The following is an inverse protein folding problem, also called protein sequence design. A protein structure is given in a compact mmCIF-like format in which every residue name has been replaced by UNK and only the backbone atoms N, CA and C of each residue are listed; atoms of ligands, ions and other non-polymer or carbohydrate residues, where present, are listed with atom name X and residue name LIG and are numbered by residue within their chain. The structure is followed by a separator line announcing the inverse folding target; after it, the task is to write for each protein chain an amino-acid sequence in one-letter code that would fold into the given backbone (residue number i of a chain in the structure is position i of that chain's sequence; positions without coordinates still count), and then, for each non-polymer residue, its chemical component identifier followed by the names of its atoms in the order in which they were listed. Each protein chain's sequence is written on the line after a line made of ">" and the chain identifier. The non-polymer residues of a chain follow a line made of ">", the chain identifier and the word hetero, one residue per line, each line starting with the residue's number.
data_IF_639322362893
#
_entry.id   IF_639322362893
#
_cell.length_a   1.000
_cell.length_b   1.000
_cell.length_c   1.000
_cell.angle_alpha   90.00
_cell.angle_beta   90.00
_cell.angle_gamma   90.00
#
_symmetry.space_group_name_H-M   'P 1'
#
loop_
_entity.id
_entity.type
_entity.pdbx_description
1 polymer ?
#
# COMPACT_ATOMS: atom_id res chain seq x y z
N UNK A 1 -60.55 11.79 27.00
CA UNK A 1 -59.01 11.55 27.43
C UNK A 1 -57.94 11.91 26.46
N UNK A 2 -58.31 12.67 24.93
CA UNK A 2 -58.05 12.98 23.88
C UNK A 2 -57.10 13.55 22.99
N UNK A 3 -56.67 14.80 24.10
CA UNK A 3 -55.23 15.21 23.73
C UNK A 3 -53.85 14.68 23.53
N UNK A 4 -54.16 14.28 25.24
CA UNK A 4 -52.46 13.87 25.61
C UNK A 4 -52.16 12.84 25.23
N UNK A 5 -53.40 11.56 23.95
CA UNK A 5 -52.36 10.52 23.62
C UNK A 5 -51.91 11.02 22.20
N UNK A 6 -52.32 12.05 21.94
CA UNK A 6 -51.84 12.39 20.13
C UNK A 6 -50.56 12.96 20.45
N UNK A 7 -49.89 13.76 21.53
CA UNK A 7 -48.71 14.31 22.00
C UNK A 7 -47.72 13.53 22.53
N UNK A 8 -48.38 11.68 22.75
CA UNK A 8 -47.49 10.58 22.95
C UNK A 8 -47.24 10.01 21.36
N UNK A 9 -47.80 9.92 20.62
CA UNK A 9 -47.50 9.39 18.89
C UNK A 9 -46.92 10.43 18.45
N UNK A 10 -46.87 11.56 18.66
CA UNK A 10 -46.06 12.54 17.89
C UNK A 10 -44.61 13.05 18.60
N UNK A 11 -44.27 12.55 19.76
CA UNK A 11 -43.04 12.46 20.23
C UNK A 11 -42.18 10.88 20.11
N UNK A 12 -43.03 10.20 19.97
CA UNK A 12 -42.66 8.62 19.61
C UNK A 12 -41.91 8.72 18.41
N UNK A 13 -41.95 9.57 17.48
CA UNK A 13 -41.30 9.19 15.64
C UNK A 13 -39.83 10.61 15.88
N UNK A 14 -39.35 10.24 17.02
CA UNK A 14 -37.85 11.49 17.52
C UNK A 14 -36.79 11.41 17.27
N UNK A 15 -36.69 10.33 17.96
CA UNK A 15 -35.17 9.32 17.94
C UNK A 15 -34.54 8.38 17.47
N UNK A 16 -34.88 8.18 16.09
CA UNK A 16 -34.29 6.96 15.12
C UNK A 16 -33.68 8.06 14.38
N UNK A 17 -32.66 8.84 14.51
CA UNK A 17 -31.67 9.23 13.90
C UNK A 17 -30.77 7.75 13.57
N UNK A 18 -31.21 7.09 12.49
CA UNK A 18 -30.08 6.28 11.80
C UNK A 18 -28.82 6.59 11.05
N UNK A 19 -27.61 6.45 11.65
CA UNK A 19 -26.49 7.27 11.00
C UNK A 19 -26.37 6.43 9.57
N UNK A 20 -26.78 6.81 8.84
CA UNK A 20 -26.48 5.70 7.49
C UNK A 20 -25.41 6.41 6.90
N UNK A 21 -23.93 5.64 7.10
CA UNK A 21 -23.18 5.94 6.67
C UNK A 21 -22.79 5.49 5.14
N UNK A 22 -22.73 6.29 4.00
CA UNK A 22 -22.75 6.03 2.97
C UNK A 22 -22.05 4.40 2.80
N UNK A 23 -22.44 3.13 2.73
CA UNK A 23 -21.67 1.89 1.68
C UNK A 23 -20.89 2.01 0.60
N UNK A 24 -19.43 1.87 1.13
CA UNK A 24 -18.47 1.95 0.07
C UNK A 24 -18.87 0.98 -1.08
N UNK A 25 -18.75 1.09 -2.31
CA UNK A 25 -19.01 0.43 -3.17
C UNK A 25 -17.37 -0.47 -3.70
N UNK A 26 -17.32 -1.48 -3.80
CA UNK A 26 -16.41 -2.21 -4.23
C UNK A 26 -16.88 -2.98 -5.37
N UNK A 27 -16.18 -3.06 -6.68
CA UNK A 27 -16.08 -3.89 -7.78
C UNK A 27 -14.56 -4.43 -7.40
N UNK A 28 -15.37 -5.66 -7.25
CA UNK A 28 -14.55 -6.95 -7.68
C UNK A 28 -14.30 -7.17 -9.41
N UNK A 29 -13.14 -7.47 -9.82
CA UNK A 29 -12.74 -8.12 -11.45
C UNK A 29 -12.22 -9.34 -11.05
N UNK A 30 -12.85 -9.94 -11.52
CA UNK A 30 -12.32 -11.37 -11.45
C UNK A 30 -11.33 -11.60 -12.82
N UNK A 31 -10.42 -11.93 -12.94
CA UNK A 31 -9.44 -11.98 -13.98
C UNK A 31 -9.36 -13.06 -14.74
N UNK A 32 -9.29 -12.50 -16.24
CA UNK A 32 -9.82 -13.61 -17.25
C UNK A 32 -10.82 -13.46 -17.41
N UNK A 33 -11.33 -14.86 -18.06
CA UNK A 33 -12.66 -15.42 -18.44
C UNK A 33 -12.98 -15.44 -19.56
N UNK A 34 -13.94 -16.39 -20.23
CA UNK A 34 -14.24 -16.74 -21.20
C UNK A 34 -13.40 -17.60 -22.16
N UNK A 35 -13.08 -17.19 -23.08
CA UNK A 35 -11.69 -17.55 -24.12
C UNK A 35 -10.48 -17.40 -23.61
N UNK A 36 -10.43 -16.76 -22.44
CA UNK A 36 -9.15 -16.23 -21.77
C UNK A 36 -9.34 -17.22 -20.83
N UNK A 37 -8.09 -18.45 -20.38
CA UNK A 37 -8.15 -19.20 -19.55
C UNK A 37 -7.32 -18.34 -18.07
N UNK A 38 -6.18 -17.05 -18.47
CA UNK A 38 -5.45 -17.11 -17.81
C UNK A 38 -4.25 -17.83 -17.66
N UNK A 39 -3.32 -17.55 -16.67
CA UNK A 39 -2.66 -19.37 -16.54
C UNK A 39 -3.38 -20.66 -16.26
N UNK A 40 -2.94 -21.47 -16.62
CA UNK A 40 -2.76 -22.71 -16.69
C UNK A 40 -2.20 -23.66 -15.36
N UNK A 41 -2.48 -24.08 -14.68
CA UNK A 41 -1.59 -25.18 -14.00
C UNK A 41 -1.18 -26.04 -14.19
N UNK A 42 0.06 -26.54 -13.89
CA UNK A 42 0.49 -27.68 -14.87
C UNK A 42 0.43 -29.38 -13.93
N UNK A 43 -0.18 -28.80 -13.09
CA UNK A 43 0.02 -30.39 -12.35
C UNK A 43 -1.37 -31.18 -12.33
N UNK A 44 -2.68 -29.92 -12.07
CA UNK A 44 -4.20 -30.36 -12.08
C UNK A 44 -5.03 -29.76 -12.68
N UNK A 45 -3.64 -28.72 -14.23
CA UNK A 45 -4.67 -28.27 -15.29
C UNK A 45 -5.87 -26.92 -14.71
N UNK A 46 -5.26 -26.25 -13.48
CA UNK A 46 -6.52 -25.52 -13.05
C UNK A 46 -5.95 -24.20 -13.92
N UNK A 47 -7.21 -23.72 -14.19
CA UNK A 47 -7.67 -22.74 -14.78
C UNK A 47 -7.48 -21.28 -13.89
N UNK A 48 -6.83 -20.40 -14.37
CA UNK A 48 -7.23 -19.10 -13.39
C UNK A 48 -8.24 -18.70 -13.41
N UNK A 49 -9.21 -18.28 -14.48
CA UNK A 49 -10.29 -17.81 -14.67
C UNK A 49 -11.50 -18.44 -13.76
N UNK A 50 -11.03 -19.90 -13.60
CA UNK A 50 -11.66 -20.40 -12.38
C UNK A 50 -11.94 -20.21 -10.54
N UNK A 51 -10.25 -20.20 -10.94
CA UNK A 51 -9.68 -19.34 -9.06
C UNK A 51 -10.72 -18.26 -9.02
N UNK A 52 -10.15 -17.53 -9.92
CA UNK A 52 -10.06 -16.04 -9.36
C UNK A 52 -12.36 -15.47 -9.66
N UNK A 53 -12.80 -16.30 -10.54
CA UNK A 53 -14.35 -16.30 -10.06
C UNK A 53 -14.50 -16.73 -8.94
N UNK A 54 -14.08 -18.23 -8.31
CA UNK A 54 -14.42 -18.28 -7.15
C UNK A 54 -14.40 -17.58 -5.76
N UNK A 55 -12.91 -16.90 -5.84
CA UNK A 55 -12.49 -16.17 -5.41
C UNK A 55 -13.54 -14.52 -5.00
N UNK A 56 -13.59 -14.08 -6.10
CA UNK A 56 -14.31 -12.89 -6.15
C UNK A 56 -16.12 -13.32 -5.52
N UNK A 57 -16.66 -14.72 -6.16
CA UNK A 57 -18.01 -14.71 -5.57
C UNK A 57 -17.96 -14.95 -3.79
N UNK A 58 -16.73 -15.93 -3.38
CA UNK A 58 -16.70 -15.78 -2.02
C UNK A 58 -16.28 -14.21 -1.50
N UNK A 59 -15.93 -13.50 -1.77
CA UNK A 59 -15.22 -12.24 -1.36
C UNK A 59 -16.67 -11.22 -1.81
N UNK A 60 -17.72 -11.23 -2.94
CA UNK A 60 -18.95 -10.61 -2.84
C UNK A 60 -19.87 -10.96 -2.18
N UNK A 61 -19.89 -12.63 -1.50
CA UNK A 61 -20.56 -12.85 -0.92
C UNK A 61 -20.70 -11.78 1.27
N UNK A 62 -19.29 -12.17 1.23
CA UNK A 62 -18.78 -11.54 2.16
C UNK A 62 -18.90 -9.70 2.41
N UNK A 63 -18.88 -9.32 1.42
CA UNK A 63 -18.96 -7.82 1.04
C UNK A 63 -20.30 -7.39 1.23
N UNK A 64 -21.62 -7.98 0.02
CA UNK A 64 -22.86 -7.70 0.65
C UNK A 64 -23.53 -7.94 1.78
N UNK A 65 -22.80 -8.79 2.82
CA UNK A 65 -23.42 -9.32 3.79
C UNK A 65 -22.64 -8.04 5.03
N UNK A 66 -22.10 -7.09 4.62
CA UNK A 66 -21.71 -6.06 5.78
C UNK A 66 -22.29 -5.01 5.52
N UNK A 67 -23.37 -4.57 6.56
CA UNK A 67 -24.36 -2.72 5.97
C UNK A 67 -23.55 -1.68 5.64
N UNK A 68 -21.51 -2.32 5.47
CA UNK A 68 -20.76 -0.99 5.17
C UNK A 68 -20.41 -1.03 3.85
N UNK A 69 -20.92 -2.37 3.36
CA UNK A 69 -20.38 -2.12 1.89
C UNK A 69 -21.48 -2.54 0.84
N UNK A 70 -20.96 -2.70 -0.16
CA UNK A 70 -22.15 -3.06 -1.54
C UNK A 70 -21.17 -3.72 -2.93
N UNK A 71 -21.06 -4.64 -3.08
CA UNK A 71 -20.42 -5.56 -3.95
C UNK A 71 -20.50 -5.52 -5.79
N UNK A 72 -19.71 -5.27 -6.30
CA UNK A 72 -20.33 -5.36 -7.72
C UNK A 72 -19.27 -6.17 -8.23
N UNK A 73 -19.61 -7.03 -9.59
CA UNK A 73 -18.81 -8.19 -10.14
C UNK A 73 -17.75 -7.06 -11.47
N UNK A 74 -17.17 -7.62 -12.27
CA UNK A 74 -16.86 -7.37 -13.78
C UNK A 74 -17.68 -8.33 -14.70
N UNK A 75 -17.55 -9.80 -13.84
CA UNK A 75 -18.37 -10.72 -14.26
C UNK A 75 -18.91 -11.63 -13.35
N UNK A 76 -19.93 -12.21 -13.34
CA UNK A 76 -20.47 -13.52 -12.63
C UNK A 76 -20.59 -14.38 -13.16
N UNK A 77 -20.04 -14.94 -14.21
CA UNK A 77 -19.69 -16.01 -14.87
C UNK A 77 -18.41 -16.29 -16.17
N UNK A 78 -18.46 -17.43 -16.31
CA UNK A 78 -17.27 -17.75 -17.40
C UNK A 78 -17.42 -17.25 -18.70
N UNK A 79 -17.21 -15.75 -18.94
CA UNK A 79 -17.60 -15.18 -20.24
C UNK A 79 -15.99 -14.46 -20.01
N UNK A 80 -15.79 -13.79 -21.38
CA UNK A 80 -14.55 -12.83 -21.59
C UNK A 80 -15.16 -11.44 -21.13
N UNK A 81 -14.03 -10.12 -20.30
CA UNK A 81 -14.55 -8.52 -20.53
C UNK A 81 -12.91 -8.38 -20.67
N UNK A 82 -12.74 -7.19 -21.78
CA UNK A 82 -11.52 -6.56 -22.40
C UNK A 82 -11.26 -5.37 -21.19
N UNK A 83 -9.82 -5.54 -21.26
CA UNK A 83 -8.93 -4.99 -19.93
C UNK A 83 -9.48 -3.41 -20.03
N UNK A 84 -9.99 -2.47 -20.31
CA UNK A 84 -10.51 -1.15 -21.07
C UNK A 84 -12.41 -1.51 -19.82
N UNK A 85 -12.93 -1.86 -20.38
CA UNK A 85 -14.10 -2.78 -20.08
C UNK A 85 -14.30 -2.81 -18.53
N UNK A 86 -13.49 -3.62 -17.77
CA UNK A 86 -13.19 -3.45 -16.42
C UNK A 86 -13.54 -2.66 -15.41
N UNK A 87 -12.99 -1.17 -15.94
CA UNK A 87 -12.60 -0.42 -15.34
C UNK A 87 -14.20 0.40 -15.57
N UNK A 88 -14.73 0.65 -16.90
CA UNK A 88 -16.06 1.06 -17.11
C UNK A 88 -17.12 0.39 -16.41
N UNK A 89 -17.17 -1.10 -16.70
CA UNK A 89 -18.27 -1.30 -15.34
C UNK A 89 -18.08 -0.39 -14.06
N UNK A 90 -17.01 -1.03 -13.25
CA UNK A 90 -16.49 -0.21 -11.98
C UNK A 90 -17.41 1.55 -12.02
N UNK A 91 -16.57 2.21 -12.95
CA UNK A 91 -17.56 3.53 -13.33
C UNK A 91 -18.96 3.93 -13.42
N UNK A 92 -19.38 3.05 -14.24
CA UNK A 92 -20.88 2.97 -14.38
C UNK A 92 -21.50 2.69 -13.13
N UNK A 93 -21.05 1.65 -11.73
CA UNK A 93 -21.90 1.04 -10.96
C UNK A 93 -21.42 2.14 -9.70
N UNK A 94 -20.59 3.15 -10.27
CA UNK A 94 -19.83 4.26 -9.26
C UNK A 94 -19.06 3.68 -8.15
N UNK A 95 -18.25 2.88 -8.24
CA UNK A 95 -17.54 2.33 -7.63
C UNK A 95 -15.96 3.18 -6.28
N UNK A 96 -15.77 3.03 -5.20
CA UNK A 96 -15.57 3.62 -5.02
C UNK A 96 -13.55 3.14 -5.28
N UNK A 97 -13.48 1.93 -4.98
CA UNK A 97 -12.52 0.96 -4.74
C UNK A 97 -12.67 -0.62 -6.13
N UNK A 98 -11.77 -0.79 -6.83
CA UNK A 98 -11.75 -1.86 -7.85
C UNK A 98 -10.65 -2.87 -6.76
N UNK A 99 -10.98 -4.27 -7.00
CA UNK A 99 -10.11 -4.71 -6.86
C UNK A 99 -10.35 -5.90 -7.58
N UNK A 100 -9.18 -6.19 -8.32
CA UNK A 100 -8.54 -7.20 -9.50
C UNK A 100 -8.71 -8.40 -8.73
N UNK A 101 -8.66 -9.51 -9.03
CA UNK A 101 -8.21 -11.06 -8.76
C UNK A 101 -7.68 -12.03 -9.46
N UNK A 102 -6.32 -12.18 -9.25
CA UNK A 102 -5.93 -13.18 -10.04
C UNK A 102 -4.62 -14.12 -9.44
N UNK A 103 -4.20 -14.93 -9.93
CA UNK A 103 -3.31 -16.16 -9.77
C UNK A 103 -1.97 -16.15 -10.95
N UNK A 104 -1.41 -15.51 -10.17
CA UNK A 104 0.52 -15.67 -11.21
C UNK A 104 0.91 -16.70 -11.31
N UNK A 105 1.90 -16.66 -12.64
CA UNK A 105 2.45 -17.70 -13.02
C UNK A 105 3.82 -17.43 -13.60
N UNK A 106 4.74 -18.43 -12.87
CA UNK A 106 6.31 -18.01 -13.37
C UNK A 106 6.53 -18.81 -14.54
N UNK A 107 6.51 -18.55 -15.46
CA UNK A 107 7.41 -18.95 -16.88
C UNK A 107 8.82 -19.54 -16.48
N UNK A 108 9.81 -19.06 -15.73
CA UNK A 108 11.21 -19.18 -15.42
C UNK A 108 11.27 -20.12 -14.04
N UNK A 109 10.55 -20.50 -13.20
CA UNK A 109 10.70 -21.25 -12.30
C UNK A 109 9.47 -21.54 -11.73
N UNK A 110 8.89 -22.71 -11.50
CA UNK A 110 7.97 -23.23 -10.83
C UNK A 110 8.27 -23.00 -9.23
N UNK A 111 9.34 -23.07 -8.57
CA UNK A 111 9.72 -22.19 -7.13
C UNK A 111 9.15 -21.44 -6.56
N UNK A 112 8.58 -20.15 -7.33
CA UNK A 112 8.36 -18.79 -7.46
C UNK A 112 6.72 -19.10 -6.45
N UNK A 113 6.39 -18.22 -5.67
CA UNK A 113 5.23 -18.92 -4.69
C UNK A 113 5.23 -17.19 -3.79
N UNK A 114 3.31 -17.50 -2.92
CA UNK A 114 3.24 -16.38 -2.11
C UNK A 114 2.64 -15.55 -2.83
N UNK A 115 1.45 -15.07 -2.22
CA UNK A 115 0.78 -13.85 -2.67
C UNK A 115 1.50 -12.04 -2.94
N UNK A 116 0.76 -11.50 -3.53
CA UNK A 116 1.24 -10.48 -3.88
C UNK A 116 0.43 -9.01 -4.21
N UNK A 117 0.62 -7.73 -4.50
CA UNK A 117 -0.69 -6.93 -4.39
C UNK A 117 0.32 -5.80 -5.19
N UNK A 118 -0.39 -5.80 -6.54
CA UNK A 118 0.27 -4.36 -7.60
C UNK A 118 -0.85 -3.20 -7.60
N UNK A 119 -0.20 -2.37 -7.67
CA UNK A 119 -0.52 -0.34 -7.93
C UNK A 119 -0.34 0.33 -9.08
N UNK A 120 -0.78 0.97 -9.11
CA UNK A 120 -0.34 1.90 -10.20
C UNK A 120 1.06 2.65 -10.33
N UNK A 121 1.46 2.23 -11.44
CA UNK A 121 2.98 3.04 -11.60
C UNK A 121 2.94 4.17 -11.38
N UNK A 122 3.92 5.35 -11.48
CA UNK A 122 4.11 6.80 -11.90
C UNK A 122 3.91 7.10 -13.27
N UNK A 123 4.79 6.04 -14.05
CA UNK A 123 4.36 6.10 -15.51
C UNK A 123 3.74 6.08 -16.00
N UNK A 124 2.69 4.95 -15.68
CA UNK A 124 1.38 4.39 -16.28
C UNK A 124 0.53 5.61 -15.76
N UNK A 125 0.10 5.92 -14.84
CA UNK A 125 -0.24 7.18 -14.10
C UNK A 125 -0.10 8.26 -15.66
N UNK A 126 1.20 9.17 -15.32
CA UNK A 126 1.69 9.62 -16.24
C UNK A 126 0.99 9.53 -17.96
N UNK A 127 1.03 8.49 -18.73
CA UNK A 127 1.15 8.11 -19.57
C UNK A 127 -0.52 8.34 -19.74
N UNK A 128 -1.67 7.69 -19.16
CA UNK A 128 -3.21 7.75 -18.52
C UNK A 128 -3.13 9.46 -18.77
N UNK A 129 -2.72 10.08 -17.87
CA UNK A 129 -3.38 11.16 -17.83
C UNK A 129 -2.89 12.30 -19.15
N UNK A 130 -1.78 11.63 -20.24
CA UNK A 130 -1.78 12.21 -21.35
C UNK A 130 -2.97 12.00 -21.95
N UNK A 131 -3.35 11.01 -22.20
CA UNK A 131 -4.58 10.61 -23.30
C UNK A 131 -5.42 11.08 -22.35
N UNK A 132 -6.34 11.15 -20.84
CA UNK A 132 -7.19 11.68 -20.68
C UNK A 132 -7.48 13.27 -20.48
N UNK A 133 -5.92 13.82 -20.94
CA UNK A 133 -5.82 15.20 -21.64
C UNK A 133 -5.97 15.42 -23.18
N UNK A 134 -6.20 14.66 -23.75
CA UNK A 134 -6.65 14.34 -24.99
C UNK A 134 -8.11 14.35 -25.32
N UNK A 135 -8.53 13.67 -24.94
CA UNK A 135 -9.97 13.08 -24.54
C UNK A 135 -10.78 14.13 -23.99
N UNK A 136 -11.70 14.34 -24.14
CA UNK A 136 -12.39 15.59 -23.50
C UNK A 136 -13.84 15.02 -23.44
N UNK A 137 -14.11 14.18 -24.16
CA UNK A 137 -15.66 12.97 -23.56
C UNK A 137 -15.16 12.90 -22.88
N UNK A 138 -13.70 11.89 -22.18
CA UNK A 138 -13.78 11.54 -20.68
C UNK A 138 -13.08 12.57 -19.73
N UNK A 139 -13.20 13.36 -20.11
CA UNK A 139 -12.63 14.71 -19.33
C UNK A 139 -14.33 15.11 -18.57
N UNK A 140 -15.36 15.22 -19.36
CA UNK A 140 -16.65 15.40 -18.73
C UNK A 140 -17.33 14.41 -17.93
N UNK A 141 -17.23 13.28 -18.46
CA UNK A 141 -17.41 11.92 -17.42
C UNK A 141 -16.90 12.15 -16.06
N UNK A 142 -15.51 12.30 -15.73
CA UNK A 142 -14.71 12.63 -14.66
C UNK A 142 -15.23 13.36 -13.83
N UNK A 143 -15.01 14.41 -14.27
CA UNK A 143 -15.47 15.37 -13.44
C UNK A 143 -17.56 15.87 -12.65
N UNK A 144 -18.30 14.87 -13.57
CA UNK A 144 -18.92 14.80 -12.40
C UNK A 144 -20.49 16.05 -12.61
N UNK A 145 -19.94 16.45 -14.00
CA UNK A 145 -21.04 17.58 -14.44
C UNK A 145 -20.62 19.29 -14.03
N UNK A 146 -19.92 19.07 -12.95
CA UNK A 146 -18.72 20.73 -12.76
C UNK A 146 -17.94 20.39 -13.85
N UNK A 147 -17.48 19.31 -14.79
CA UNK A 147 -17.42 19.33 -16.01
C UNK A 147 -17.29 20.08 -16.83
N UNK A 148 -18.63 20.47 -17.21
CA UNK A 148 -18.92 21.37 -18.22
C UNK A 148 -18.88 22.71 -17.53
N UNK A 149 -18.32 22.85 -16.81
CA UNK A 149 -18.30 24.48 -16.44
C UNK A 149 -16.22 24.29 -15.78
N UNK A 150 -15.39 23.41 -16.17
CA UNK A 150 -14.18 23.38 -16.37
C UNK A 150 -13.70 23.68 -17.58
N UNK A 151 -14.48 22.39 -18.47
CA UNK A 151 -14.15 22.42 -19.64
C UNK A 151 -14.75 23.32 -20.66
N UNK A 152 -15.73 24.36 -20.65
CA UNK A 152 -16.02 25.66 -21.15
C UNK A 152 -14.79 26.41 -21.00
N UNK A 153 -14.10 26.64 -20.45
CA UNK A 153 -12.76 27.63 -19.98
C UNK A 153 -11.78 27.02 -21.01
N UNK A 154 -11.76 25.80 -21.56
CA UNK A 154 -10.50 25.08 -22.33
C UNK A 154 -9.12 25.07 -21.24
N UNK A 155 -9.16 25.50 -20.10
CA UNK A 155 -8.02 25.92 -19.02
C UNK A 155 -7.22 24.27 -19.00
N UNK A 156 -6.64 23.59 -20.59
CA UNK A 156 -5.48 22.71 -20.22
C UNK A 156 -4.77 22.48 -19.32
N UNK A 157 -4.82 23.63 -18.27
CA UNK A 157 -3.42 23.53 -16.78
C UNK A 157 -4.38 22.99 -15.64
N UNK A 158 -5.44 23.58 -15.76
CA UNK A 158 -6.92 23.54 -14.81
C UNK A 158 -7.13 21.53 -14.54
N UNK A 159 -7.75 21.44 -15.60
CA UNK A 159 -8.17 19.78 -15.93
C UNK A 159 -6.90 18.75 -15.89
N UNK A 160 -5.26 19.15 -16.08
CA UNK A 160 -4.43 18.36 -16.18
C UNK A 160 -4.15 18.60 -14.54
N UNK A 161 -4.52 19.33 -13.88
CA UNK A 161 -3.84 19.91 -11.87
C UNK A 161 -4.79 19.03 -11.26
N UNK A 162 -5.89 18.67 -11.84
CA UNK A 162 -7.02 18.16 -10.99
C UNK A 162 -7.05 16.49 -11.40
N UNK A 163 -6.44 16.19 -12.86
CA UNK A 163 -5.74 15.04 -12.65
C UNK A 163 -4.77 14.56 -12.78
N UNK A 164 -4.07 15.32 -12.06
CA UNK A 164 -2.52 15.08 -11.52
C UNK A 164 -2.93 14.74 -9.92
N UNK A 165 -3.27 15.69 -9.13
CA UNK A 165 -4.30 15.11 -8.06
C UNK A 165 -5.24 13.81 -7.97
N UNK A 166 -6.01 13.52 -8.67
CA UNK A 166 -6.94 12.59 -8.45
C UNK A 166 -5.94 10.96 -9.22
N UNK A 167 -4.80 11.12 -9.90
CA UNK A 167 -3.81 9.86 -9.73
C UNK A 167 -3.12 9.97 -8.71
N UNK A 168 -2.69 11.29 -8.05
CA UNK A 168 -2.04 11.07 -6.93
C UNK A 168 -2.70 10.76 -5.64
N UNK A 169 -4.08 11.19 -6.00
CA UNK A 169 -4.93 9.96 -4.33
C UNK A 169 -5.11 8.45 -5.38
N UNK A 170 -5.56 7.94 -6.44
CA UNK A 170 -5.68 6.96 -6.33
C UNK A 170 -4.58 5.94 -6.12
N UNK A 171 -2.91 6.79 -6.82
CA UNK A 171 -1.50 5.76 -6.55
C UNK A 171 -1.47 5.91 -4.57
N UNK A 172 -1.56 6.62 -3.74
CA UNK A 172 -1.61 6.90 -2.48
C UNK A 172 -3.07 5.93 -2.01
N UNK A 173 -3.98 5.52 -2.28
CA UNK A 173 -5.46 5.29 -1.71
C UNK A 173 -5.13 3.73 -1.99
N UNK A 174 -4.44 3.55 -2.83
CA UNK A 174 -4.45 1.67 -3.57
C UNK A 174 -3.12 1.50 -2.53
N UNK A 175 -2.21 2.30 -2.78
CA UNK A 175 -0.70 1.40 -1.90
C UNK A 175 -1.30 1.00 -0.27
N UNK A 176 -2.10 2.37 0.41
CA UNK A 176 -2.47 2.18 1.51
C UNK A 176 -3.78 0.86 1.98
N UNK A 177 -4.35 0.53 0.47
CA UNK A 177 -5.46 -0.68 0.30
C UNK A 177 -4.71 -1.62 0.44
N UNK A 178 -3.48 -1.44 -0.35
CA UNK A 178 -2.65 -2.88 -0.96
C UNK A 178 -2.07 -3.11 0.28
N UNK A 179 -1.67 -2.47 1.35
CA UNK A 179 -0.98 -2.74 2.50
C UNK A 179 -1.35 -3.60 3.23
N UNK A 180 -2.76 -3.15 3.66
CA UNK A 180 -3.74 -3.19 4.42
C UNK A 180 -4.24 -5.03 3.98
N UNK A 181 -4.55 -5.47 2.81
CA UNK A 181 -4.64 -6.38 2.30
C UNK A 181 -3.77 -7.35 2.53
N UNK A 182 -1.76 -7.50 2.08
CA UNK A 182 -0.99 -8.14 1.91
C UNK A 182 -0.77 -8.33 3.80
N UNK A 183 -0.99 -7.35 4.62
CA UNK A 183 -1.15 -7.58 6.26
C UNK A 183 -2.27 -8.75 6.20
N UNK A 184 -2.90 -8.78 6.04
CA UNK A 184 -3.90 -9.92 6.34
C UNK A 184 -3.90 -10.95 5.55
N UNK A 185 -3.60 -11.02 4.18
CA UNK A 185 -2.85 -12.21 3.49
C UNK A 185 -1.75 -13.21 4.12
N UNK A 186 -0.77 -12.31 4.74
CA UNK A 186 0.60 -12.75 5.10
C UNK A 186 0.36 -13.45 6.96
N UNK A 187 -1.39 -13.81 7.28
CA UNK A 187 -1.57 -14.52 8.36
C UNK A 187 -2.42 -16.33 7.70
N UNK A 188 -2.49 -16.22 6.41
CA UNK A 188 -2.87 -17.53 5.70
C UNK A 188 -1.92 -18.19 4.21
N UNK A 189 -1.36 -17.24 4.07
CA UNK A 189 0.00 -17.30 2.95
C UNK A 189 1.25 -16.76 2.93
N UNK A 190 2.33 -17.21 2.25
CA UNK A 190 3.48 -16.54 2.13
C UNK A 190 3.47 -15.41 0.91
N UNK A 191 3.93 -14.53 1.30
CA UNK A 191 4.14 -13.45 0.68
C UNK A 191 5.70 -13.25 -0.41
N UNK A 192 5.11 -13.17 -1.60
CA UNK A 192 5.96 -13.18 -2.83
C UNK A 192 7.06 -11.94 -2.83
N UNK A 193 5.92 -10.72 -2.39
CA UNK A 193 5.99 -9.56 -1.65
C UNK A 193 5.50 -8.42 -0.40
N UNK A 194 6.58 -8.37 0.71
CA UNK A 194 5.95 -8.00 1.88
C UNK A 194 5.59 -6.40 1.88
N UNK A 195 5.16 -5.69 0.58
CA UNK A 195 4.44 -4.43 0.52
C UNK A 195 4.07 -4.62 -1.23
N UNK A 196 2.98 -3.63 -1.58
CA UNK A 196 2.66 -3.29 -2.82
C UNK A 196 3.77 -3.29 -4.05
N UNK A 197 3.69 -3.85 -5.11
CA UNK A 197 4.46 -3.46 -6.18
C UNK A 197 4.05 -2.42 -7.00
N UNK A 198 4.68 -1.49 -7.80
CA UNK A 198 3.67 -0.33 -8.72
C UNK A 198 4.41 -1.35 -9.84
N UNK A 199 2.54 -1.09 -10.87
CA UNK A 199 3.18 -1.93 -12.08
C UNK A 199 2.22 -1.40 -13.38
N UNK A 200 2.27 -1.44 -14.50
CA UNK A 200 1.62 -0.47 -15.74
C UNK A 200 0.44 -1.47 -16.02
N UNK A 201 -0.29 -2.08 -15.25
CA UNK A 201 -1.68 -2.77 -15.81
C UNK A 201 -2.55 -1.88 -16.10
N UNK A 202 -3.38 -2.32 -16.86
CA UNK A 202 -4.30 -2.10 -17.52
C UNK A 202 -5.80 -1.29 -16.92
N UNK A 203 -5.94 -2.80 -15.71
CA UNK A 203 -7.07 -2.86 -14.87
C UNK A 203 -6.71 -1.32 -14.00
N UNK A 204 -5.73 -0.65 -13.46
CA UNK A 204 -5.30 -0.30 -12.45
C UNK A 204 -5.32 1.30 -12.77
N UNK A 205 -5.54 1.62 -13.94
CA UNK A 205 -5.32 2.94 -14.82
C UNK A 205 -6.69 4.45 -14.49
N UNK A 206 -7.07 3.81 -13.75
CA UNK A 206 -8.38 4.55 -13.38
C UNK A 206 -7.88 5.99 -12.65
N UNK A 207 -7.96 7.04 -12.48
CA UNK A 207 -8.03 8.34 -11.74
C UNK A 207 -8.90 8.31 -10.42
N UNK A 208 -10.31 8.32 -11.35
CA UNK A 208 -11.06 8.34 -10.08
C UNK A 208 -11.25 6.77 -8.73
N UNK A 209 -11.25 5.44 -9.57
CA UNK A 209 -11.38 4.58 -8.80
C UNK A 209 -10.15 4.15 -7.97
N UNK A 210 -9.91 3.93 -7.28
CA UNK A 210 -8.98 3.44 -6.15
C UNK A 210 -8.69 2.03 -6.42
N UNK A 211 -7.74 1.77 -7.30
CA UNK A 211 -7.39 0.40 -8.00
C UNK A 211 -6.41 0.16 -7.11
N UNK A 212 -6.47 -1.70 -7.10
CA UNK A 212 -5.87 -2.79 -6.63
C UNK A 212 -5.90 -4.40 -7.63
N UNK A 213 -4.89 -4.82 -7.92
CA UNK A 213 -4.63 -6.32 -8.27
C UNK A 213 -4.13 -7.35 -7.33
N UNK A 214 -4.54 -8.29 -6.93
CA UNK A 214 -4.18 -9.19 -5.73
C UNK A 214 -4.22 -10.60 -6.54
N UNK A 215 -2.88 -10.32 -6.75
CA UNK A 215 -2.29 -12.01 -6.53
C UNK A 215 -2.23 -13.02 -5.71
N UNK A 216 -3.31 -14.06 -5.80
CA UNK A 216 -3.12 -15.06 -4.91
C UNK A 216 -2.60 -16.26 -4.27
N UNK A 217 -1.90 -16.46 -5.47
CA UNK A 217 -0.62 -17.61 -5.36
C UNK A 217 0.05 -17.84 -6.52
N UNK A 218 0.72 -18.56 -7.21
CA UNK A 218 1.41 -19.36 -8.23
C UNK A 218 0.49 -20.39 -8.59
N UNK A 219 0.03 -20.62 -9.83
CA UNK A 219 -0.74 -21.27 -10.24
C UNK A 219 0.64 -22.33 -11.17
N UNK A 220 1.45 -21.64 -11.09
CA UNK A 220 2.83 -22.77 -11.45
C UNK A 220 3.57 -23.78 -10.69
N UNK A 221 2.98 -23.11 -9.33
CA UNK A 221 3.98 -23.76 -8.48
C UNK A 221 2.43 -24.94 -7.71
N UNK A 222 3.15 -26.48 -7.71
CA UNK A 222 2.23 -27.33 -7.54
C UNK A 222 1.33 -27.43 -5.70
N UNK A 223 2.24 -26.29 -5.29
CA UNK A 223 2.23 -26.58 -3.75
C UNK A 223 0.75 -25.32 -3.37
N UNK A 224 1.28 -24.58 -4.52
CA UNK A 224 -0.05 -23.16 -4.59
C UNK A 224 -1.09 -23.87 -5.12
N UNK A 225 -0.82 -24.39 -6.58
CA UNK A 225 -2.10 -24.82 -7.45
C UNK A 225 -3.03 -25.89 -6.23
N UNK A 226 -2.30 -26.83 -5.86
CA UNK A 226 -3.02 -27.71 -4.64
C UNK A 226 -3.98 -26.91 -4.02
N UNK A 227 -3.43 -25.81 -3.43
CA UNK A 227 -4.37 -24.62 -2.52
C UNK A 227 -5.06 -23.80 -2.88
N UNK A 228 -5.00 -23.39 -4.57
CA UNK A 228 -5.78 -22.78 -4.76
C UNK A 228 -7.27 -23.35 -5.42
N UNK A 229 -7.09 -24.99 -5.54
CA UNK A 229 -8.29 -26.05 -5.92
C UNK A 229 -8.65 -25.88 -4.91
N UNK A 230 -8.35 -26.12 -3.40
CA UNK A 230 -9.58 -26.06 -2.08
C UNK A 230 -10.09 -24.37 -2.31
N UNK A 231 -11.58 -25.43 -2.36
CA UNK A 231 -13.06 -24.18 -1.77
C UNK A 231 -12.16 -23.60 -0.50
N UNK A 232 -11.70 -24.25 0.78
CA UNK A 232 -11.78 -23.93 1.70
C UNK A 232 -10.19 -22.80 2.12
N UNK A 233 -9.46 -22.45 1.22
CA UNK A 233 -7.90 -22.20 0.82
C UNK A 233 -8.62 -20.35 -0.09
N UNK A 234 -9.49 -21.15 -1.18
CA UNK A 234 -10.35 -19.88 -1.55
C UNK A 234 -11.34 -18.64 -0.69
N UNK A 235 -11.85 -19.59 0.14
CA UNK A 235 -12.18 -19.06 1.39
C UNK A 235 -11.46 -18.12 1.92
N UNK A 236 -10.54 -18.36 2.58
CA UNK A 236 -9.37 -17.84 3.35
C UNK A 236 -8.76 -16.82 3.16
N UNK A 237 -8.94 -16.64 1.39
CA UNK A 237 -8.28 -15.62 0.58
C UNK A 237 -9.08 -14.21 0.53
N UNK A 238 -10.42 -14.72 -0.01
CA UNK A 238 -11.56 -14.17 -0.08
C UNK A 238 -11.88 -13.13 1.11
N UNK A 239 -11.95 -13.57 2.85
CA UNK A 239 -11.76 -13.36 4.36
C UNK A 239 -10.54 -12.51 4.63
N UNK A 240 -9.22 -12.87 3.95
CA UNK A 240 -8.40 -11.87 4.18
C UNK A 240 -8.29 -10.43 3.41
N UNK A 241 -8.85 -10.92 1.92
CA UNK A 241 -9.41 -9.27 1.47
C UNK A 241 -9.99 -8.49 1.83
N UNK A 242 -11.08 -9.19 2.33
CA UNK A 242 -12.74 -8.35 3.53
C UNK A 242 -11.92 -7.47 4.45
N UNK A 243 -11.27 -8.41 4.95
CA UNK A 243 -10.30 -8.08 6.86
C UNK A 243 -9.31 -6.79 6.06
N UNK A 244 -8.77 -7.00 4.81
CA UNK A 244 -8.24 -5.66 4.16
C UNK A 244 -8.82 -4.56 4.58
N UNK A 245 -9.89 -5.20 3.17
CA UNK A 245 -10.98 -3.59 3.25
C UNK A 245 -11.40 -3.21 4.24
N UNK A 246 -12.12 -3.83 5.39
CA UNK A 246 -12.46 -3.26 6.51
C UNK A 246 -11.13 -2.28 7.59
N UNK A 247 -9.90 -2.85 7.24
CA UNK A 247 -9.40 -1.93 7.86
C UNK A 247 -8.81 -1.08 7.17
N UNK A 248 -8.74 -0.88 5.82
CA UNK A 248 -8.75 0.51 5.25
C UNK A 248 -9.83 1.34 5.35
N UNK A 249 -10.71 0.64 5.82
CA UNK A 249 -12.30 1.84 5.05
C UNK A 249 -12.10 2.45 7.25
N UNK A 250 -11.88 1.94 8.09
CA UNK A 250 -11.58 2.22 9.58
C UNK A 250 -10.40 3.53 9.16
N UNK A 251 -9.44 3.03 8.82
CA UNK A 251 -8.04 3.83 9.03
C UNK A 251 -8.58 5.20 8.13
N UNK A 252 -9.33 5.21 6.58
CA UNK A 252 -9.64 6.60 6.13
C UNK A 252 -11.15 7.04 6.29
N UNK A 253 -11.71 6.31 7.90
CA UNK A 253 -13.38 7.14 7.91
C UNK A 253 -13.11 7.77 9.13
N UNK A 254 -11.80 7.47 9.91
CA UNK A 254 -11.65 8.67 10.90
C UNK A 254 -11.17 9.55 10.61
N UNK A 255 -10.81 9.50 9.65
CA UNK A 255 -9.90 11.64 8.74
C UNK A 255 -11.17 12.01 8.52
N UNK A 256 -12.69 12.00 8.14
CA UNK A 256 -13.38 12.37 7.61
C UNK A 256 -14.70 13.47 9.11
N UNK A 257 -14.72 12.30 10.03
CA UNK A 257 -15.35 12.84 11.32
C UNK A 257 -14.34 13.48 12.26
N UNK A 258 -13.45 13.89 12.00
CA UNK A 258 -12.65 14.53 13.45
C UNK A 258 -12.07 15.97 12.80
N UNK A 259 -13.00 16.67 12.59
CA UNK A 259 -13.28 18.28 11.72
C UNK A 259 -14.37 18.91 12.57
N UNK A 260 -15.04 18.21 14.06
CA UNK A 260 -16.37 19.43 14.43
C UNK A 260 -16.28 18.61 15.77
N UNK A 261 -14.97 19.03 16.71
CA UNK A 261 -15.30 19.04 18.05
C UNK A 261 -14.22 18.97 18.97
N UNK A 262 -13.99 20.60 18.83
CA UNK A 262 -12.97 20.79 19.89
C UNK A 262 -12.79 22.45 19.68
N UNK A 263 -13.78 23.35 19.74
CA UNK A 263 -14.00 24.37 20.60
C UNK A 263 -14.17 24.64 22.08
N UNK A 264 -13.16 24.11 22.47
CA UNK A 264 -12.77 24.33 24.35
C UNK A 264 -12.65 26.35 24.13
N UNK A 265 -12.95 26.66 24.59
CA UNK A 265 -13.36 28.44 25.16
C UNK A 265 -12.09 28.80 25.44
N UNK A 266 -11.17 29.58 25.08
CA UNK A 266 -9.98 30.12 25.22
C UNK A 266 -10.65 31.48 25.81
N UNK A 267 -10.49 31.69 27.42
CA UNK A 267 -10.79 33.22 27.68
C UNK A 267 -9.59 33.97 27.24
N UNK A 268 -9.87 34.92 27.08
CA UNK A 268 -8.99 36.48 26.84
C UNK A 268 -8.17 36.33 28.32
N UNK A 269 -7.04 36.52 28.52
CA UNK A 269 -6.03 37.16 30.25
C UNK A 269 -5.59 37.81 29.74
N UNK A 270 -5.59 38.99 29.77
CA UNK A 270 -4.88 40.36 29.57
C UNK A 270 -3.63 40.43 30.01
N UNK A 271 -2.29 40.19 29.22
CA UNK A 271 -0.81 40.40 29.86
C UNK A 271 -0.41 41.65 29.43
N UNK A 272 -0.03 42.02 30.53
CA UNK A 272 0.86 43.58 30.46
C UNK A 272 2.22 43.49 30.99
N UNK A 273 3.20 43.86 30.29
CA UNK A 273 4.77 43.89 30.60
C UNK A 273 4.99 44.47 31.87
N UNK A 274 6.34 43.75 32.15
CA UNK A 274 6.91 44.23 33.30
C UNK A 274 8.43 43.64 33.15
N UNK A 275 9.62 44.39 33.39
CA UNK A 275 11.02 43.99 33.08
C UNK A 275 12.23 44.09 33.97
N UNK A 276 13.21 43.75 33.84
CA UNK A 276 14.16 43.73 34.64
C UNK A 276 14.36 42.15 35.21
N UNK A 277 15.68 41.73 35.82
CA UNK A 277 16.90 41.62 35.45
C UNK A 277 18.10 41.54 36.25
N UNK A 278 18.90 41.00 36.31
CA UNK A 278 19.55 40.38 37.42
C UNK A 278 19.94 39.73 38.36
N UNK A 279 20.94 38.69 39.14
CA UNK A 279 21.75 37.83 38.02
C UNK A 279 22.87 37.03 39.46
N UNK A 280 23.72 36.27 38.96
CA UNK A 280 25.10 35.96 40.13
C UNK A 280 25.16 34.72 40.79
N UNK A 281 26.01 34.16 41.07
CA UNK A 281 26.72 33.19 42.10
C UNK A 281 26.42 31.92 42.58
N UNK A 282 27.28 30.78 41.74
CA UNK A 282 27.63 30.01 42.33
C UNK A 282 27.76 29.56 43.97
N UNK A 283 27.48 28.72 44.57
CA UNK A 283 28.99 27.72 44.47
C UNK A 283 29.25 26.32 45.22
N UNK A 284 30.44 25.98 45.40
CA UNK A 284 30.67 24.64 45.95
C UNK A 284 29.70 23.74 46.87
N UNK A 285 30.16 22.41 47.54
CA UNK A 285 31.50 21.40 47.59
C UNK A 285 30.45 20.07 48.54
N UNK A 286 31.44 19.10 47.09
CA UNK A 286 32.35 17.72 47.43
C UNK A 286 31.94 17.09 49.08
N UNK A 287 31.36 15.87 48.77
CA UNK A 287 31.52 14.99 50.77
C UNK A 287 31.88 13.46 50.12
N UNK A 288 32.52 12.69 50.72
CA UNK A 288 32.51 11.30 50.22
C UNK A 288 33.09 10.59 51.31
N UNK A 289 32.02 9.23 51.30
CA UNK A 289 32.57 8.13 52.11
C UNK A 289 31.55 6.86 52.03
N UNK A 290 32.45 5.78 51.36
CA UNK A 290 32.48 4.76 52.00
C UNK A 290 31.49 3.95 53.05
N UNK A 291 31.17 2.85 53.85
CA UNK A 291 32.09 1.49 53.05
C UNK A 291 31.61 0.03 53.17
N UNK A 292 31.28 -0.90 53.05
CA UNK A 292 31.16 -2.29 53.09
C UNK A 292 29.97 -2.91 53.60
N UNK A 293 29.96 -4.41 53.52
CA UNK A 293 30.62 -5.34 53.14
C UNK A 293 29.79 -6.73 53.14
N UNK A 294 30.19 -7.68 52.73
CA UNK A 294 30.24 -9.41 53.17
C UNK A 294 28.45 -9.38 52.03
N UNK A 295 28.31 -10.91 51.34
CA UNK A 295 28.60 -12.55 52.46
C UNK A 295 27.23 -13.14 52.45
N UNK A 296 27.09 -14.07 52.05
CA UNK A 296 27.69 -15.45 51.08
C UNK A 296 26.82 -16.41 50.35
N UNK A 297 27.16 -16.69 49.57
CA UNK A 297 26.99 -18.50 48.53
C UNK A 297 25.87 -19.25 49.37
N UNK A 298 25.59 -20.02 49.35
CA UNK A 298 25.74 -21.28 48.67
C UNK A 298 24.78 -22.25 48.15
N UNK A 299 24.71 -22.90 47.07
CA UNK A 299 25.36 -24.73 47.10
C UNK A 299 23.76 -25.50 46.84
N UNK A 300 23.94 -26.20 46.22
CA UNK A 300 24.79 -27.04 44.85
C UNK A 300 23.58 -28.51 44.69
N UNK A 301 24.44 -28.82 43.55
CA UNK A 301 23.70 -30.64 43.01
C UNK A 301 22.43 -31.01 42.64
N UNK A 302 22.39 -31.74 41.52
CA UNK A 302 23.09 -32.59 41.60
C UNK A 302 23.47 -33.26 39.72
N UNK A 303 23.92 -34.75 39.31
CA UNK A 303 24.88 -35.04 38.48
C UNK A 303 25.12 -35.98 37.33
N UNK A 304 25.06 -36.04 36.06
CA UNK A 304 25.56 -37.15 35.55
C UNK A 304 24.35 -37.87 34.93
N UNK A 305 24.43 -38.78 33.83
CA UNK A 305 25.53 -39.18 32.76
C UNK A 305 24.84 -39.96 31.30
N UNK A 306 25.47 -39.84 30.51
CA UNK A 306 26.73 -40.15 29.62
C UNK A 306 27.08 -41.10 29.07
N UNK A 307 27.74 -41.77 27.88
CA UNK A 307 28.43 -42.87 27.04
C UNK A 307 27.98 -42.90 25.76
N UNK A 308 28.22 -43.66 25.00
CA UNK A 308 29.91 -43.92 23.86
C UNK A 308 29.71 -44.83 22.83
N UNK A 309 30.52 -45.14 21.72
CA UNK A 309 32.27 -44.85 21.30
C UNK A 309 32.40 -45.41 20.43
N UNK A 310 32.89 -44.96 19.52
CA UNK A 310 34.58 -44.54 19.17
C UNK A 310 33.96 -43.45 17.79
N UNK A 311 34.27 -44.08 16.65
CA UNK A 311 35.32 -45.10 15.44
C UNK A 311 35.27 -44.40 14.14
N UNK A 312 36.53 -44.42 13.32
CA UNK A 312 37.48 -45.17 13.04
C UNK A 312 37.63 -46.47 12.33
N UNK A 313 38.25 -46.55 11.39
CA UNK A 313 39.79 -46.04 10.39
C UNK A 313 39.86 -46.17 9.17
N UNK A 314 40.69 -46.38 8.26
CA UNK A 314 41.96 -46.18 8.04
C UNK A 314 42.53 -45.46 6.93
N UNK A 315 44.01 -45.41 7.11
CA UNK A 315 44.89 -45.09 6.03
C UNK A 315 45.21 -45.75 4.75
N UNK A 316 45.76 -45.71 3.43
CA UNK A 316 46.71 -44.91 3.08
C UNK A 316 47.36 -45.12 2.05
N UNK A 317 47.99 -43.74 0.99
CA UNK A 317 49.60 -43.33 1.47
C UNK A 317 49.76 -42.11 -0.06
N UNK A 318 50.47 -41.66 0.42
CA UNK A 318 51.64 -40.62 -0.88
C UNK A 318 50.83 -39.51 -1.90
N UNK A 319 50.83 -38.54 -1.66
CA UNK A 319 52.22 -37.80 -2.21
C UNK A 319 52.78 -38.08 -3.33
N UNK A 320 53.89 -37.17 -4.10
CA UNK A 320 53.56 -35.29 -3.82
C UNK A 320 54.19 -34.60 -5.21
N UNK A 321 53.26 -33.35 -5.15
CA UNK A 321 54.28 -32.05 -5.72
C UNK A 321 53.93 -31.70 -6.96
N UNK A 322 52.88 -30.78 -7.11
CA UNK A 322 52.93 -29.70 -8.62
C UNK A 322 51.58 -28.41 -8.10
N UNK A 323 51.65 -27.88 -7.36
CA UNK A 323 52.43 -26.38 -7.10
C UNK A 323 52.17 -25.13 -7.84
N UNK A 324 51.40 -24.52 -7.18
CA UNK A 324 50.84 -22.96 -7.36
C UNK A 324 49.23 -23.40 -8.11
N UNK A 325 48.21 -22.77 -7.69
CA UNK A 325 48.13 -22.18 -6.51
C UNK A 325 48.10 -20.23 -6.34
N UNK A 326 47.31 -19.73 -6.85
CA UNK A 326 47.00 -18.71 -7.44
C UNK A 326 45.73 -18.10 -6.60
N UNK A 327 45.48 -18.34 -5.40
CA UNK A 327 43.94 -17.88 -4.66
C UNK A 327 44.02 -16.63 -3.70
N UNK A 328 44.23 -15.25 -4.35
CA UNK A 328 44.26 -14.29 -3.85
C UNK A 328 43.47 -13.18 -4.29
N UNK A 329 42.31 -13.40 -4.64
CA UNK A 329 41.53 -12.35 -4.20
C UNK A 329 39.48 -12.89 -3.93
N UNK A 330 38.94 -11.67 -3.52
CA UNK A 330 37.38 -11.45 -2.77
C UNK A 330 37.32 -12.77 -2.07
N UNK A 331 38.34 -12.43 -0.45
CA UNK A 331 38.03 -12.23 0.63
C UNK A 331 38.21 -10.85 1.86
N UNK A 332 37.46 -9.79 1.13
CA UNK A 332 37.85 -8.53 1.04
C UNK A 332 36.55 -7.85 1.32
N UNK A 333 35.38 -8.01 1.35
CA UNK A 333 33.60 -7.36 1.64
C UNK A 333 32.56 -7.09 2.42
N UNK A 334 33.07 -8.43 3.68
CA UNK A 334 31.90 -8.91 3.91
C UNK A 334 31.80 -8.75 5.74
N UNK A 335 32.49 -7.82 5.88
CA UNK A 335 32.52 -6.82 7.58
C UNK A 335 32.91 -5.98 7.60
N UNK A 336 31.98 -4.85 6.58
CA UNK A 336 31.29 -3.50 6.70
C UNK A 336 29.79 -3.71 7.10
N UNK A 337 29.14 -4.10 6.84
CA UNK A 337 27.41 -3.79 6.67
C UNK A 337 26.42 -4.56 7.99
N UNK A 338 27.46 -4.84 9.46
CA UNK A 338 26.68 -5.85 10.15
C UNK A 338 26.76 -4.61 11.48
N UNK A 339 26.91 -3.42 11.06
CA UNK A 339 26.69 -2.31 12.47
C UNK A 339 25.99 -0.74 12.01
N UNK A 340 24.64 -1.14 11.58
CA UNK A 340 23.42 -0.14 11.08
C UNK A 340 22.09 -1.00 11.40
N UNK A 341 21.69 -1.49 12.31
CA UNK A 341 20.18 -2.19 12.11
C UNK A 341 19.73 -2.12 13.36
N UNK A 342 19.72 -0.98 13.65
CA UNK A 342 18.57 -0.17 14.88
C UNK A 342 17.98 1.26 14.62
N UNK A 343 16.91 1.64 15.31
CA UNK A 343 16.52 2.63 14.97
C UNK A 343 16.47 3.54 13.38
N UNK A 344 15.36 3.03 12.65
CA UNK A 344 14.50 3.43 11.19
C UNK A 344 12.86 4.11 11.73
N UNK A 345 12.56 4.47 12.60
CA UNK A 345 11.24 4.88 12.78
C UNK A 345 10.96 5.26 10.90
N UNK A 346 9.15 4.83 10.80
CA UNK A 346 9.30 5.45 9.19
C UNK A 346 8.58 6.74 9.25
N UNK A 347 9.55 8.07 9.94
CA UNK A 347 9.53 9.50 8.98
C UNK A 347 8.05 9.16 7.56
N UNK A 348 7.75 9.92 6.99
CA UNK A 348 7.31 10.37 5.60
C UNK A 348 8.65 10.85 4.87
N UNK A 349 8.54 9.82 3.51
CA UNK A 349 10.23 10.33 2.94
C UNK A 349 9.71 11.76 1.98
N UNK A 350 10.00 12.50 2.68
CA UNK A 350 9.74 14.35 2.44
C UNK A 350 10.70 14.42 1.55
N UNK A 351 11.02 15.09 0.46
CA UNK A 351 11.85 15.19 -0.53
C UNK A 351 12.73 16.02 0.12
N UNK A 352 14.11 15.78 0.17
CA UNK A 352 15.09 16.61 0.67
C UNK A 352 15.47 17.91 -0.37
N UNK A 353 14.66 19.14 -0.36
CA UNK A 353 14.73 20.31 -0.50
C UNK A 353 16.07 20.80 -0.51
N UNK A 354 17.42 20.75 -1.17
CA UNK A 354 18.66 21.42 -1.58
C UNK A 354 18.32 22.67 -1.80
N UNK A 355 19.15 23.36 -1.26
CA UNK A 355 19.52 25.17 -1.41
C UNK A 355 19.98 25.43 -2.29
N UNK A 356 20.96 24.72 -3.38
CA UNK A 356 21.82 24.98 -4.33
C UNK A 356 20.92 24.82 -5.66
N UNK A 357 19.99 25.09 -5.60
CA UNK A 357 18.75 25.82 -6.65
C UNK A 357 18.47 24.25 -7.23
N UNK A 358 19.32 23.18 -7.17
CA UNK A 358 18.80 22.31 -7.72
C UNK A 358 18.01 20.74 -7.60
N UNK A 359 17.26 20.18 -7.83
CA UNK A 359 16.68 18.85 -7.66
C UNK A 359 17.57 17.56 -8.41
N UNK A 360 17.71 16.38 -7.94
CA UNK A 360 17.78 15.25 -8.72
C UNK A 360 17.10 14.22 -8.75
N UNK A 361 15.90 13.91 -9.61
CA UNK A 361 14.45 13.14 -9.64
C UNK A 361 14.97 11.38 -9.24
N UNK A 362 14.15 11.52 -7.42
CA UNK A 362 14.68 9.75 -7.01
C UNK A 362 13.30 9.27 -7.89
N UNK A 363 13.59 7.92 -7.93
CA UNK A 363 12.60 6.76 -7.49
C UNK A 363 11.30 7.53 -7.13
N UNK A 364 9.85 7.15 -7.98
CA UNK A 364 8.95 7.39 -7.73
C UNK A 364 8.55 9.02 -6.98
N UNK A 365 9.64 9.68 -8.13
CA UNK A 365 8.80 11.46 -7.43
C UNK A 365 8.23 11.67 -8.92
N UNK A 366 7.39 12.89 -8.80
CA UNK A 366 6.91 13.58 -9.82
C UNK A 366 7.40 15.08 -10.20
N UNK A 367 6.92 15.66 -10.90
CA UNK A 367 7.20 16.92 -10.79
C UNK A 367 6.05 17.84 -10.37
N UNK A 368 4.79 17.41 -10.00
CA UNK A 368 4.43 17.61 -8.96
C UNK A 368 4.86 17.73 -8.07
N UNK A 369 4.89 16.41 -6.92
CA UNK A 369 5.54 16.40 -5.76
C UNK A 369 6.60 17.34 -5.95
N UNK A 370 7.91 17.48 -6.65
CA UNK A 370 9.05 18.45 -6.42
C UNK A 370 9.04 19.73 -6.41
N UNK A 371 7.81 20.12 -7.00
CA UNK A 371 7.39 21.64 -7.54
C UNK A 371 6.77 21.97 -5.70
N UNK A 372 5.66 21.00 -5.67
CA UNK A 372 5.22 21.17 -3.91
C UNK A 372 6.18 21.24 -2.93
N UNK A 373 7.74 20.46 -3.27
CA UNK A 373 8.41 20.12 -2.15
C UNK A 373 9.15 21.56 -1.73
N UNK A 374 9.44 22.21 -3.10
CA UNK A 374 10.26 23.54 -3.22
C UNK A 374 9.38 24.96 -3.34
N UNK A 375 8.20 25.05 -2.91
CA UNK A 375 7.09 25.83 -2.89
C UNK A 375 6.87 26.86 -4.10
N UNK A 376 6.91 25.97 -5.55
CA UNK A 376 7.05 26.41 -6.50
C UNK A 376 5.84 25.52 -7.15
N UNK A 377 5.42 26.28 -8.49
CA UNK A 377 4.18 25.59 -9.37
C UNK A 377 5.02 24.51 -10.67
N UNK A 378 3.79 23.01 -11.03
CA UNK A 378 4.53 22.31 -12.02
C UNK A 378 4.74 23.18 -13.48
N UNK A 379 4.15 24.33 -13.24
CA UNK A 379 4.01 25.47 -14.64
C UNK A 379 5.77 25.90 -14.34
N UNK A 380 5.81 26.66 -13.82
CA UNK A 380 7.57 27.42 -13.16
C UNK A 380 8.60 26.29 -13.53
N UNK A 381 8.35 25.25 -12.64
CA UNK A 381 9.11 24.08 -12.93
C UNK A 381 9.57 23.50 -14.12
N UNK A 382 8.45 23.39 -14.93
CA UNK A 382 8.71 22.82 -16.44
C UNK A 382 8.66 23.67 -17.01
N UNK A 383 8.90 24.95 -17.45
CA UNK A 383 9.50 25.71 -18.18
C UNK A 383 11.09 26.41 -17.46
N UNK A 384 11.06 26.27 -16.64
CA UNK A 384 12.57 26.58 -15.81
C UNK A 384 13.40 25.40 -16.24
N UNK A 385 12.94 24.29 -16.55
CA UNK A 385 13.43 23.21 -17.42
C UNK A 385 13.38 22.46 -18.87
N UNK A 386 12.87 23.44 -19.89
CA UNK A 386 12.06 22.98 -21.10
C UNK A 386 11.68 21.56 -21.02
N UNK A 387 10.56 21.23 -20.06
CA UNK A 387 10.55 19.60 -20.05
C UNK A 387 8.72 19.60 -21.11
N UNK A 388 9.11 19.11 -21.88
CA UNK A 388 7.73 18.67 -22.68
C UNK A 388 6.68 17.79 -21.74
N UNK A 389 5.46 18.15 -21.66
CA UNK A 389 4.31 17.46 -20.73
C UNK A 389 4.99 16.86 -19.35
N UNK A 390 5.56 17.68 -19.31
CA UNK A 390 5.94 17.75 -17.38
C UNK A 390 6.75 16.20 -17.07
N UNK A 391 7.23 15.44 -18.36
CA UNK A 391 8.68 14.07 -18.56
C UNK A 391 9.49 14.47 -17.41
N UNK A 392 9.67 13.63 -16.81
CA UNK A 392 11.24 13.94 -16.11
C UNK A 392 11.44 12.23 -16.18
N UNK A 393 12.54 11.66 -15.73
CA UNK A 393 13.68 10.68 -15.70
C UNK A 393 14.08 10.44 -14.46
N UNK A 394 14.45 9.23 -13.41
CA UNK A 394 14.98 9.24 -12.59
C UNK A 394 16.50 9.45 -12.78
N UNK A 395 17.07 10.34 -11.81
CA UNK A 395 18.59 10.95 -12.04
C UNK A 395 18.57 12.22 -12.68
N UNK A 396 17.63 12.64 -13.34
CA UNK A 396 17.55 13.78 -14.54
C UNK A 396 17.25 14.86 -13.18
N UNK A 397 18.02 16.15 -13.16
CA UNK A 397 18.79 17.31 -12.65
C UNK A 397 17.91 18.63 -13.04
N UNK A 398 16.71 18.76 -11.86
CA UNK A 398 16.22 19.88 -12.39
C UNK A 398 16.63 21.25 -11.47
N UNK A 399 16.37 22.43 -12.04
CA UNK A 399 16.56 23.91 -11.79
C UNK A 399 15.29 23.45 -10.89
N UNK A 400 14.91 24.03 -9.73
CA UNK A 400 14.41 24.14 -8.71
C UNK A 400 13.64 25.35 -8.10
N UNK A 401 14.32 26.25 -8.45
CA UNK A 401 14.65 28.01 -8.30
C UNK A 401 14.96 28.88 -9.32
#
# INVERSE_FOLDING_TARGET
>A
MNKVIKYIVFSALSVFSFSTFAKTIVAIDAGHGGKDPGAIGKNLGLKEKNVTLAISKELKALLDADPNFKAVMTRSGDYFIQLPERTEIARKHKADLLISIHADSSPKSDSIKGASVWVLSNSRASDEMGKWLEDHEKQSELLGGAGSVLSSNNERYLNQTVLDLQFSHSQRSGYELGKSILAKMGNIASLAKSFPQHASLSVLRSPDITSVLVETGFLSNATEEAKLASPNYRRQIAQAIYKGLITYRAQNSISVSGSTSNKKAVKEEKIEPKSKVDSIKESNKKGTKETKKDSKNNKEDNKKEQLKADTKEKQTDKQKANKKEDVKEKSSNKEKEKKTSEERTTSKKEIKVSSNGYHVVQKDETVYSIARAYGTTPQKLSELNNLKNYQITVGKKLKVK
#
